data_IF_139932689918
#
_entry.id   IF_139932689918
#
_cell.length_a   1.000
_cell.length_b   1.000
_cell.length_c   1.000
_cell.angle_alpha   90.00
_cell.angle_beta   90.00
_cell.angle_gamma   90.00
#
_symmetry.space_group_name_H-M   'P 1'
#
loop_
_entity.id
_entity.type
_entity.pdbx_description
1 polymer ?
#
# COMPACT_ATOMS: atom_id res chain seq x y z
N UNK A 1 -4.48 -1.20 10.19
CA UNK A 1 -4.26 -1.19 11.63
C UNK A 1 -5.72 -1.01 12.13
N UNK A 2 -6.07 -2.24 13.01
CA UNK A 2 -7.43 -2.15 13.62
C UNK A 2 -7.67 -0.74 15.13
N UNK A 3 -8.58 -0.39 14.75
CA UNK A 3 -9.23 -0.28 16.48
C UNK A 3 -8.80 -0.31 17.78
N UNK A 4 -8.16 0.27 18.58
CA UNK A 4 -7.69 -0.41 19.61
C UNK A 4 -9.21 -1.28 21.00
N UNK A 5 -10.12 -0.37 20.61
CA UNK A 5 -11.69 -0.73 21.13
C UNK A 5 -12.20 -1.61 20.16
N UNK A 6 -12.15 -1.68 18.89
CA UNK A 6 -12.42 -3.15 18.34
C UNK A 6 -11.87 -4.16 19.10
N UNK A 7 -10.47 -3.80 18.82
CA UNK A 7 -9.02 -5.49 19.63
C UNK A 7 -9.88 -6.27 20.99
N UNK A 8 -10.49 -4.66 21.71
CA UNK A 8 -10.92 -5.26 23.11
C UNK A 8 -12.23 -5.54 23.73
N UNK A 9 -13.20 -4.72 22.59
CA UNK A 9 -14.58 -5.51 22.76
C UNK A 9 -14.58 -6.87 22.06
N UNK A 10 -13.82 -7.31 20.74
CA UNK A 10 -13.98 -8.21 19.79
C UNK A 10 -12.45 -8.96 19.90
N UNK A 11 -11.78 -9.45 21.26
CA UNK A 11 -10.58 -10.05 21.01
C UNK A 11 -10.90 -11.28 19.74
N UNK A 12 -12.00 -12.28 20.40
CA UNK A 12 -12.17 -13.76 19.91
C UNK A 12 -12.67 -13.47 18.15
N UNK A 13 -12.97 -12.37 17.85
CA UNK A 13 -13.29 -11.87 16.24
C UNK A 13 -11.79 -11.44 15.67
N UNK A 14 -10.84 -11.26 16.57
CA UNK A 14 -9.32 -10.53 15.83
C UNK A 14 -8.54 -12.00 15.88
N UNK A 15 -8.88 -12.91 16.88
CA UNK A 15 -7.81 -13.80 16.66
C UNK A 15 -8.47 -14.67 15.62
N UNK A 16 -9.99 -15.00 15.34
CA UNK A 16 -10.59 -15.66 14.53
C UNK A 16 -10.05 -15.37 13.03
N UNK A 17 -9.96 -14.10 12.97
CA UNK A 17 -9.49 -13.42 11.29
C UNK A 17 -8.16 -13.77 11.19
N UNK A 18 -6.97 -13.64 12.84
CA UNK A 18 -5.59 -14.22 12.59
C UNK A 18 -5.17 -15.41 12.12
N UNK A 19 -5.97 -16.16 12.49
CA UNK A 19 -6.14 -17.98 12.24
C UNK A 19 -6.58 -18.17 10.12
N UNK A 20 -7.66 -17.45 10.28
CA UNK A 20 -8.59 -17.83 8.70
C UNK A 20 -7.05 -16.91 7.79
N UNK A 21 -6.30 -15.97 8.17
CA UNK A 21 -4.98 -15.74 7.68
C UNK A 21 -3.69 -16.55 7.94
N UNK A 22 -4.22 -18.24 8.41
CA UNK A 22 -2.89 -18.57 8.40
C UNK A 22 -1.73 -18.10 9.76
N UNK A 23 -1.85 -16.73 10.46
CA UNK A 23 -0.97 -16.19 11.01
C UNK A 23 -0.77 -16.71 12.69
N UNK A 24 -0.91 -18.05 12.62
CA UNK A 24 -1.50 -18.35 14.56
C UNK A 24 -0.18 -17.56 15.56
N UNK A 25 1.11 -17.45 15.00
CA UNK A 25 2.15 -16.91 15.54
C UNK A 25 1.68 -15.79 16.36
N UNK A 26 0.73 -14.38 15.51
CA UNK A 26 0.62 -13.33 15.60
C UNK A 26 -0.59 -13.53 17.19
N UNK A 27 -1.29 -14.33 17.62
CA UNK A 27 -2.79 -15.00 18.06
C UNK A 27 -1.97 -14.32 20.04
N UNK A 28 -0.79 -14.49 20.59
CA UNK A 28 -0.73 -14.06 21.87
C UNK A 28 -0.34 -12.19 21.52
N UNK A 29 0.02 -11.51 20.65
CA UNK A 29 -0.20 -9.62 19.95
C UNK A 29 -1.45 -9.61 21.04
N UNK A 30 -3.05 -10.08 20.49
CA UNK A 30 -3.87 -9.54 21.22
C UNK A 30 -4.45 -9.46 22.24
N UNK A 31 -4.11 -10.39 23.49
CA UNK A 31 -4.01 -10.68 24.56
C UNK A 31 -2.86 -9.79 24.94
N UNK A 32 -1.77 -9.24 24.42
CA UNK A 32 -0.41 -8.32 25.65
C UNK A 32 -1.09 -6.84 24.76
N UNK A 33 -1.75 -6.74 23.74
CA UNK A 33 -2.24 -5.43 23.12
C UNK A 33 -3.56 -4.82 24.07
N UNK A 34 -3.88 -5.69 24.64
CA UNK A 34 -5.07 -5.55 25.57
C UNK A 34 -4.76 -5.27 26.59
N UNK A 35 -4.09 -6.10 27.54
CA UNK A 35 -3.08 -5.77 28.54
C UNK A 35 -2.29 -4.23 29.10
N UNK A 36 -1.33 -3.74 27.75
CA UNK A 36 -0.83 -2.92 27.60
C UNK A 36 -1.76 -1.66 27.52
N UNK A 37 -3.15 -1.39 26.95
CA UNK A 37 -3.59 -0.56 26.55
C UNK A 37 -4.68 -0.08 27.96
N UNK A 38 -5.02 -1.13 28.90
CA UNK A 38 -5.20 -1.27 30.19
C UNK A 38 -4.40 -0.53 31.14
N UNK A 39 -2.50 -1.45 30.83
CA UNK A 39 -2.27 -0.01 31.80
C UNK A 39 -1.75 1.20 31.06
N UNK A 40 -1.83 1.70 29.92
CA UNK A 40 -1.55 2.54 29.44
C UNK A 40 -2.90 3.81 29.95
N UNK A 41 -4.43 2.78 30.00
CA UNK A 41 -5.62 4.00 30.48
C UNK A 41 -5.23 4.28 31.80
N UNK A 42 -4.87 2.80 32.95
CA UNK A 42 -4.69 3.57 34.29
C UNK A 42 -3.56 4.47 34.74
N UNK A 43 -2.35 4.61 34.03
CA UNK A 43 -1.15 5.53 34.22
C UNK A 43 -2.23 7.14 33.75
N UNK A 44 -2.65 7.07 32.44
CA UNK A 44 -3.39 8.45 32.29
C UNK A 44 -4.48 8.85 33.10
N UNK A 45 -5.35 7.40 33.98
CA UNK A 45 -6.23 7.93 35.13
C UNK A 45 -5.53 8.52 36.80
N UNK A 46 -3.90 7.98 36.18
CA UNK A 46 -3.21 8.17 38.02
C UNK A 46 -2.59 9.87 37.21
N UNK A 47 -2.15 9.79 36.05
CA UNK A 47 -2.05 11.40 36.05
C UNK A 47 -2.79 12.27 36.01
N UNK A 48 -4.28 11.89 35.64
CA UNK A 48 -5.01 13.21 35.23
C UNK A 48 -5.62 13.25 36.91
N UNK A 49 -5.95 12.33 37.81
CA UNK A 49 -5.69 12.96 39.24
C UNK A 49 -4.69 13.55 39.97
N UNK A 50 -3.23 13.25 39.63
CA UNK A 50 -2.36 13.86 40.10
C UNK A 50 -2.55 15.56 40.01
N UNK A 51 -2.57 15.34 38.53
CA UNK A 51 -3.12 16.90 37.72
C UNK A 51 -4.03 17.83 38.31
N UNK A 52 -5.32 17.35 38.48
CA UNK A 52 -6.04 17.66 39.11
C UNK A 52 -6.11 18.02 40.65
N UNK A 53 -5.10 17.29 41.69
CA UNK A 53 -4.81 17.42 43.05
C UNK A 53 -3.84 18.47 42.77
N UNK A 54 -2.87 18.53 42.08
CA UNK A 54 -1.87 19.74 41.75
C UNK A 54 -2.44 20.90 41.70
N UNK A 55 -3.45 21.07 41.05
CA UNK A 55 -4.30 22.17 40.77
C UNK A 55 -4.56 22.99 42.06
N UNK A 56 -5.49 21.97 42.69
CA UNK A 56 -6.23 21.88 43.81
C UNK A 56 -5.19 22.80 45.34
N UNK A 57 -4.12 21.71 45.17
CA UNK A 57 -3.06 22.39 46.47
C UNK A 57 -2.34 23.44 45.36
N UNK A 58 -2.08 23.48 44.55
CA UNK A 58 -1.56 24.87 44.42
C UNK A 58 -2.23 26.14 44.47
N UNK A 59 -3.35 26.28 44.58
CA UNK A 59 -4.94 27.53 44.89
C UNK A 59 -4.14 27.43 46.58
N UNK A 60 -4.10 26.52 47.33
CA UNK A 60 -4.22 26.26 48.60
C UNK A 60 -2.70 26.71 49.25
N UNK A 61 -2.05 26.77 48.38
CA UNK A 61 -0.44 27.01 48.37
C UNK A 61 -0.96 28.53 48.64
N UNK A 62 -1.61 29.28 47.35
CA UNK A 62 -1.56 30.60 47.18
C UNK A 62 -2.68 31.29 48.13
N UNK A 63 -3.65 30.51 48.83
CA UNK A 63 -4.13 31.23 49.88
C UNK A 63 -3.57 31.31 51.36
N UNK A 64 -2.89 30.17 51.40
CA UNK A 64 -1.69 30.27 52.91
C UNK A 64 -0.28 30.83 52.71
N UNK A 65 0.01 31.69 51.29
CA UNK A 65 0.86 32.14 51.77
C UNK A 65 0.04 34.01 51.83
N UNK A 66 -0.93 33.54 51.24
CA UNK A 66 -1.66 35.22 51.94
C UNK A 66 -1.88 35.49 52.94
N UNK A 67 -2.50 34.51 53.82
CA UNK A 67 -2.49 34.71 55.45
C UNK A 67 -1.55 34.69 56.12
N UNK A 68 -0.58 33.95 55.34
CA UNK A 68 1.40 34.10 56.09
C UNK A 68 1.68 35.62 56.46
N UNK A 69 1.11 36.76 55.95
CA UNK A 69 1.23 38.47 55.90
C UNK A 69 0.85 38.17 57.53
N UNK A 70 0.08 37.79 58.15
CA UNK A 70 -0.54 37.75 59.08
C UNK A 70 -0.44 36.56 60.49
N UNK A 71 -0.42 35.68 60.16
CA UNK A 71 0.43 34.43 60.48
C UNK A 71 0.93 33.32 60.18
N UNK A 72 2.68 33.99 60.99
CA UNK A 72 3.83 33.01 60.50
C UNK A 72 3.40 31.44 60.23
N UNK A 73 2.55 30.69 61.25
CA UNK A 73 2.63 29.45 61.20
C UNK A 73 2.01 28.68 59.95
N UNK A 74 1.06 29.40 59.36
CA UNK A 74 0.86 29.26 57.70
C UNK A 74 1.69 29.09 56.48
N UNK A 75 3.22 30.15 56.74
CA UNK A 75 4.23 29.57 55.91
C UNK A 75 4.58 28.40 56.05
N UNK A 76 4.81 27.58 57.38
CA UNK A 76 4.86 25.85 57.28
C UNK A 76 4.37 25.01 56.94
N UNK A 77 2.76 25.52 56.84
CA UNK A 77 1.76 24.89 56.41
C UNK A 77 1.87 24.61 55.00
N UNK A 78 2.04 26.19 54.44
CA UNK A 78 2.21 26.18 53.00
C UNK A 78 3.68 25.37 52.29
N UNK A 79 4.81 25.27 52.89
CA UNK A 79 6.02 24.22 52.71
C UNK A 79 5.75 22.93 52.57
N UNK A 80 5.32 22.37 53.24
CA UNK A 80 4.57 20.55 53.87
C UNK A 80 3.78 20.50 52.19
N UNK A 81 3.12 21.44 51.99
CA UNK A 81 2.41 20.97 50.89
C UNK A 81 2.82 21.36 49.57
N UNK A 82 4.12 22.23 49.14
CA UNK A 82 4.80 22.46 47.91
C UNK A 82 5.71 21.43 48.26
N UNK A 83 6.26 20.48 48.91
CA UNK A 83 6.98 19.44 49.62
C UNK A 83 5.92 17.82 48.71
N UNK A 84 4.70 18.18 49.27
CA UNK A 84 3.72 17.24 48.24
C UNK A 84 3.74 18.08 46.92
N UNK A 85 3.41 18.90 46.32
CA UNK A 85 3.45 19.40 45.06
C UNK A 85 4.30 18.72 44.05
N UNK A 86 5.88 18.95 44.57
CA UNK A 86 6.79 18.33 44.01
C UNK A 86 7.33 17.26 44.11
N UNK A 87 6.70 15.76 44.76
CA UNK A 87 7.26 14.85 45.05
C UNK A 87 5.64 13.97 43.58
N UNK A 88 4.48 14.82 43.81
CA UNK A 88 3.71 14.91 42.32
C UNK A 88 3.77 15.19 41.11
N UNK A 89 4.39 15.86 41.09
CA UNK A 89 5.79 16.42 39.70
C UNK A 89 5.91 15.26 39.48
N UNK A 90 7.13 14.80 40.41
CA UNK A 90 8.16 13.62 39.92
C UNK A 90 7.44 12.76 39.29
N UNK A 91 6.19 12.30 40.43
CA UNK A 91 5.61 11.08 39.79
C UNK A 91 5.12 11.15 38.71
N UNK A 92 4.64 12.40 38.25
CA UNK A 92 3.89 12.99 37.06
C UNK A 92 4.68 12.51 35.69
N UNK A 93 5.75 12.95 35.55
CA UNK A 93 7.11 12.60 34.89
C UNK A 93 6.97 11.55 34.90
N UNK A 94 7.38 10.38 35.56
CA UNK A 94 7.54 9.10 35.37
C UNK A 94 6.24 8.00 34.61
N UNK A 95 4.85 8.66 35.02
CA UNK A 95 3.99 8.85 34.32
C UNK A 95 3.77 8.83 32.99
N UNK A 96 4.54 9.77 32.57
CA UNK A 96 4.40 10.53 31.20
C UNK A 96 5.60 9.87 30.35
N UNK A 97 6.55 9.29 31.09
CA UNK A 97 7.30 8.24 30.44
C UNK A 97 7.08 7.15 30.14
N UNK A 98 6.18 6.58 31.42
CA UNK A 98 5.13 4.97 30.68
C UNK A 98 4.37 5.60 29.87
N UNK A 99 3.55 6.53 29.85
CA UNK A 99 2.61 6.19 28.41
C UNK A 99 3.17 6.40 27.37
N UNK A 100 4.31 7.08 27.19
CA UNK A 100 4.90 7.02 25.88
C UNK A 100 5.39 6.09 25.17
N UNK A 101 6.18 5.18 26.27
CA UNK A 101 6.50 3.79 26.10
C UNK A 101 5.51 2.87 25.64
N UNK A 102 4.20 2.71 26.37
CA UNK A 102 2.84 1.98 26.49
C UNK A 102 2.45 2.71 24.79
N UNK A 103 2.50 3.89 24.38
CA UNK A 103 1.72 4.19 23.04
C UNK A 103 2.60 3.71 21.79
N UNK A 104 4.05 3.30 22.69
CA UNK A 104 4.85 3.09 21.34
C UNK A 104 4.78 1.51 21.10
N UNK A 105 4.69 0.87 22.12
CA UNK A 105 4.71 -0.79 21.98
C UNK A 105 3.26 -0.91 21.56
N UNK A 106 2.21 -0.50 22.02
CA UNK A 106 0.85 -0.75 21.17
C UNK A 106 0.89 -0.28 20.21
N UNK A 107 1.12 0.69 19.25
CA UNK A 107 1.17 0.97 18.49
C UNK A 107 1.95 -0.14 17.27
N UNK A 108 2.95 -0.45 17.73
CA UNK A 108 4.04 -1.44 17.26
C UNK A 108 2.89 -2.75 17.04
N UNK A 109 2.75 -3.31 17.77
CA UNK A 109 2.12 -4.26 17.91
C UNK A 109 1.16 -3.88 17.02
N UNK A 110 -0.02 -3.13 17.18
CA UNK A 110 -1.22 -2.54 16.58
C UNK A 110 -1.04 -2.56 14.85
N UNK A 111 0.75 -2.11 14.19
CA UNK A 111 1.02 -2.30 13.13
C UNK A 111 1.24 -3.60 12.70
N UNK A 112 1.56 -4.69 13.72
CA UNK A 112 1.71 -6.28 13.17
C UNK A 112 0.29 -6.93 13.40
N UNK A 113 -0.60 -6.93 14.18
CA UNK A 113 -2.01 -7.15 13.89
C UNK A 113 -2.69 -7.20 12.29
N UNK A 114 -3.09 -8.12 11.48
CA UNK A 114 -3.19 -7.83 10.56
C UNK A 114 -5.20 -7.44 10.56
N UNK A 115 -5.43 -6.60 9.30
CA UNK A 115 -6.79 -6.37 9.37
C UNK A 115 -7.61 -7.01 8.95
N UNK A 116 -8.94 -6.77 9.00
CA UNK A 116 -9.98 -7.48 9.10
C UNK A 116 -10.39 -7.75 7.68
N UNK A 117 -10.30 -9.14 7.24
CA UNK A 117 -10.62 -9.35 6.01
C UNK A 117 -12.05 -8.80 5.55
N UNK A 118 -12.53 -8.95 4.01
CA UNK A 118 -13.86 -9.19 4.31
C UNK A 118 -14.54 -10.46 4.00
N UNK A 119 -15.58 -11.05 4.80
CA UNK A 119 -16.51 -11.93 4.45
C UNK A 119 -16.44 -12.82 2.64
N UNK A 120 -16.35 -12.12 1.84
CA UNK A 120 -16.53 -12.57 0.68
C UNK A 120 -14.93 -13.44 0.33
N UNK A 121 -13.99 -12.91 1.03
CA UNK A 121 -12.37 -13.50 1.04
C UNK A 121 -12.75 -14.79 0.87
N UNK A 122 -11.56 -15.39 -0.03
CA UNK A 122 -11.72 -17.41 0.08
C UNK A 122 -10.71 -17.80 1.19
N UNK A 123 -10.82 -18.57 1.81
CA UNK A 123 -9.98 -18.92 2.79
C UNK A 123 -8.93 -19.66 2.34
N UNK A 124 -7.78 -20.15 2.39
CA UNK A 124 -6.60 -20.86 2.06
C UNK A 124 -5.40 -20.31 2.54
N UNK A 125 -4.39 -20.92 2.79
CA UNK A 125 -2.89 -20.88 2.77
C UNK A 125 -2.16 -20.04 2.42
N UNK A 126 -2.40 -20.12 1.02
CA UNK A 126 -0.88 -19.85 0.21
C UNK A 126 -1.98 -19.22 -1.00
N UNK A 127 -1.29 -18.48 -2.18
CA UNK A 127 -1.94 -17.93 -3.17
C UNK A 127 -2.18 -19.18 -4.22
N UNK A 128 -1.96 -20.86 -3.99
CA UNK A 128 -2.54 -21.64 -4.46
C UNK A 128 -3.99 -22.42 -4.05
N UNK A 129 -4.36 -21.37 -3.68
CA UNK A 129 -5.70 -21.23 -2.91
C UNK A 129 -6.56 -20.21 -3.62
N UNK A 130 -5.88 -19.07 -4.22
CA UNK A 130 -6.76 -17.77 -5.21
C UNK A 130 -7.65 -18.82 -6.23
N UNK A 131 -8.96 -17.83 -6.25
CA UNK A 131 -10.39 -18.13 -6.63
C UNK A 131 -10.00 -17.90 -8.53
N UNK A 132 -9.85 -18.26 -9.74
CA UNK A 132 -10.57 -18.07 -10.75
C UNK A 132 -11.80 -17.66 -10.85
N UNK A 133 -12.61 -16.66 -10.64
CA UNK A 133 -13.71 -16.00 -11.04
C UNK A 133 -14.52 -15.89 -12.16
N UNK A 134 -13.81 -14.92 -13.22
CA UNK A 134 -14.07 -14.88 -14.47
C UNK A 134 -12.93 -14.57 -15.07
N UNK A 135 -12.86 -15.39 -16.88
CA UNK A 135 -12.12 -14.87 -17.91
C UNK A 135 -12.82 -14.08 -18.73
N UNK A 136 -12.07 -12.89 -19.65
CA UNK A 136 -12.33 -12.01 -20.26
C UNK A 136 -11.36 -12.06 -21.76
N UNK A 137 -12.17 -12.31 -22.56
CA UNK A 137 -11.19 -13.27 -24.03
C UNK A 137 -11.23 -14.39 -23.58
N UNK A 138 -10.75 -14.94 -24.86
CA UNK A 138 -10.84 -16.17 -25.78
C UNK A 138 -9.04 -16.59 -25.54
N UNK A 139 -8.69 -17.71 -24.78
CA UNK A 139 -6.98 -17.90 -24.14
C UNK A 139 -6.80 -18.41 -26.07
N UNK A 140 -5.75 -17.75 -26.94
CA UNK A 140 -5.61 -18.62 -28.30
C UNK A 140 -3.56 -18.95 -27.80
N UNK A 141 -3.73 -20.47 -28.67
CA UNK A 141 -2.59 -21.04 -28.54
C UNK A 141 -2.31 -20.74 -30.27
N UNK A 142 -1.21 -20.25 -30.93
CA UNK A 142 -1.12 -19.98 -32.25
C UNK A 142 -0.42 -21.52 -32.61
N UNK A 143 -0.53 -21.84 -33.96
CA UNK A 143 0.38 -23.38 -34.79
C UNK A 143 1.84 -23.14 -34.99
N UNK A 144 2.05 -21.95 -34.16
CA UNK A 144 4.10 -21.88 -34.20
C UNK A 144 4.29 -21.38 -33.32
N UNK A 145 6.07 -21.78 -32.38
CA UNK A 145 6.20 -21.54 -31.63
C UNK A 145 6.52 -19.79 -31.24
N UNK A 146 6.13 -19.68 -29.79
CA UNK A 146 6.03 -18.69 -29.43
C UNK A 146 7.67 -18.67 -28.13
N UNK A 147 8.63 -17.65 -28.76
CA UNK A 147 10.07 -17.66 -28.25
C UNK A 147 9.44 -16.97 -26.77
N UNK A 148 11.22 -17.10 -26.15
CA UNK A 148 10.91 -16.07 -24.61
C UNK A 148 10.93 -14.95 -25.13
N UNK A 149 9.85 -14.02 -24.25
CA UNK A 149 10.44 -12.88 -24.36
C UNK A 149 11.63 -11.79 -24.56
N UNK A 150 12.43 -12.04 -24.11
CA UNK A 150 14.18 -11.56 -24.25
C UNK A 150 14.04 -11.88 -25.73
N UNK A 151 14.20 -12.93 -25.65
CA UNK A 151 14.33 -13.65 -27.47
C UNK A 151 13.58 -12.88 -28.83
N UNK A 152 12.42 -12.49 -28.29
CA UNK A 152 11.36 -11.76 -29.37
C UNK A 152 11.97 -9.90 -29.08
N UNK A 153 12.24 -9.81 -28.06
CA UNK A 153 12.88 -7.88 -28.53
C UNK A 153 14.44 -8.09 -28.98
N UNK A 154 15.22 -9.08 -28.77
CA UNK A 154 16.49 -9.04 -29.16
C UNK A 154 16.64 -9.21 -30.53
N UNK A 155 15.56 -9.62 -31.12
CA UNK A 155 14.83 -9.69 -32.83
C UNK A 155 14.77 -8.39 -33.44
N UNK A 156 14.58 -7.81 -32.37
CA UNK A 156 14.28 -6.03 -32.76
C UNK A 156 15.34 -5.25 -32.58
N UNK A 157 16.30 -5.44 -31.89
CA UNK A 157 17.60 -4.82 -31.47
C UNK A 157 17.05 -4.03 -30.22
N UNK A 158 16.02 -4.41 -29.28
CA UNK A 158 14.78 -3.85 -28.25
C UNK A 158 15.21 -3.98 -26.78
N UNK A 159 16.28 -4.86 -26.61
CA UNK A 159 16.64 -5.05 -25.34
C UNK A 159 18.28 -5.24 -25.52
N UNK A 160 18.91 -4.85 -24.05
CA UNK A 160 20.17 -4.93 -23.45
C UNK A 160 20.20 -5.20 -22.34
N UNK A 161 20.16 -6.39 -21.92
CA UNK A 161 20.54 -7.12 -20.54
C UNK A 161 22.14 -6.77 -19.85
N UNK A 162 22.85 -7.26 -21.15
CA UNK A 162 24.58 -7.18 -20.60
C UNK A 162 24.63 -6.09 -20.17
N UNK A 163 24.63 -4.60 -21.30
CA UNK A 163 24.42 -3.61 -20.76
C UNK A 163 24.19 -3.55 -19.43
N UNK A 164 22.89 -3.50 -19.01
CA UNK A 164 22.66 -3.23 -17.79
C UNK A 164 22.78 -4.09 -16.47
N UNK A 165 23.24 -5.33 -16.86
CA UNK A 165 23.71 -5.92 -15.59
C UNK A 165 25.55 -5.85 -15.36
N UNK A 166 26.60 -4.58 -16.24
CA UNK A 166 27.35 -4.12 -16.10
C UNK A 166 27.77 -2.38 -15.37
N UNK A 167 26.23 -1.82 -15.61
CA UNK A 167 25.80 -0.88 -15.13
C UNK A 167 25.29 -0.62 -13.58
N UNK A 168 24.40 -1.78 -13.26
CA UNK A 168 23.36 -1.69 -12.38
C UNK A 168 23.44 -3.20 -11.40
N UNK A 169 23.60 -3.99 -12.29
CA UNK A 169 23.54 -5.10 -11.91
C UNK A 169 22.42 -6.36 -12.71
N UNK A 170 22.42 -7.53 -12.26
CA UNK A 170 20.82 -8.27 -13.08
C UNK A 170 19.81 -7.85 -12.23
N UNK A 171 18.54 -8.10 -13.16
CA UNK A 171 17.15 -7.07 -12.33
C UNK A 171 17.19 -6.00 -13.05
N UNK A 172 17.79 -4.72 -13.90
CA UNK A 172 17.59 -3.89 -14.63
C UNK A 172 17.90 -4.22 -16.42
N UNK A 173 17.59 -3.38 -17.12
CA UNK A 173 17.58 -3.43 -18.52
C UNK A 173 17.58 -2.11 -19.07
N UNK A 174 17.86 -2.34 -20.55
CA UNK A 174 17.86 -1.41 -21.33
C UNK A 174 16.92 -1.73 -22.36
N UNK A 175 15.72 -1.15 -22.57
CA UNK A 175 15.09 -0.78 -23.77
C UNK A 175 15.24 0.13 -24.75
N UNK A 176 15.58 -0.10 -26.34
CA UNK A 176 15.64 0.47 -27.17
C UNK A 176 14.85 0.22 -28.26
N UNK A 177 14.90 1.63 -29.35
CA UNK A 177 14.15 1.01 -30.58
C UNK A 177 12.83 1.51 -30.22
N UNK A 178 12.12 0.65 -30.96
CA UNK A 178 10.78 0.07 -31.54
C UNK A 178 10.48 -0.47 -29.70
N UNK A 179 10.52 -0.98 -29.22
CA UNK A 179 10.03 -1.56 -28.18
C UNK A 179 10.22 -0.74 -26.97
N UNK A 180 10.95 0.19 -26.95
CA UNK A 180 11.33 1.44 -25.63
C UNK A 180 10.67 1.95 -26.62
N UNK A 181 9.53 2.24 -27.54
CA UNK A 181 8.96 3.18 -27.92
C UNK A 181 7.31 2.36 -27.43
N UNK A 182 7.11 1.10 -27.95
CA UNK A 182 5.66 0.08 -27.36
C UNK A 182 5.89 0.60 -25.53
N UNK A 183 6.77 0.18 -24.40
CA UNK A 183 6.78 0.45 -23.35
C UNK A 183 6.08 2.07 -23.30
N UNK A 184 6.88 2.93 -23.64
CA UNK A 184 5.97 4.39 -23.71
C UNK A 184 4.33 4.51 -23.97
N UNK A 185 4.22 3.99 -25.35
CA UNK A 185 3.22 4.11 -25.86
C UNK A 185 2.11 3.52 -24.95
N UNK A 186 2.16 2.56 -24.07
CA UNK A 186 1.35 1.84 -23.21
C UNK A 186 1.38 3.20 -22.14
N UNK A 187 2.26 3.31 -21.47
CA UNK A 187 1.91 3.92 -20.03
C UNK A 187 1.59 5.46 -20.63
N UNK A 188 1.66 5.82 -21.80
CA UNK A 188 0.77 7.01 -22.24
C UNK A 188 -0.32 6.90 -22.88
N UNK A 189 -1.08 5.64 -23.45
CA UNK A 189 -2.36 5.11 -23.27
C UNK A 189 -3.33 4.75 -22.43
N UNK A 190 -2.46 3.85 -21.41
CA UNK A 190 -3.17 3.92 -19.89
C UNK A 190 -3.01 4.96 -19.48
N UNK A 191 -2.32 6.17 -19.27
CA UNK A 191 -2.53 7.51 -18.51
C UNK A 191 -4.36 8.20 -19.15
N UNK A 192 -4.37 8.25 -20.74
CA UNK A 192 -5.24 8.95 -21.08
C UNK A 192 -6.52 8.23 -20.98
N UNK A 193 -6.41 6.70 -21.31
CA UNK A 193 -7.49 6.10 -20.75
C UNK A 193 -8.09 6.28 -19.11
N UNK A 194 -7.23 6.38 -18.17
CA UNK A 194 -7.66 6.65 -16.76
C UNK A 194 -7.75 8.60 -16.67
N UNK A 195 -7.77 9.36 -17.55
CA UNK A 195 -8.23 10.98 -17.53
C UNK A 195 -9.59 10.70 -18.22
N UNK A 196 -9.59 9.97 -19.21
CA UNK A 196 -10.77 9.39 -20.10
C UNK A 196 -12.32 9.02 -19.26
N UNK A 197 -11.68 8.22 -18.30
CA UNK A 197 -12.47 7.63 -17.21
C UNK A 197 -12.58 8.80 -15.95
N UNK A 198 -12.61 9.58 -15.84
CA UNK A 198 -12.58 11.19 -14.89
C UNK A 198 -11.63 10.66 -13.52
N UNK A 199 -10.54 10.13 -14.10
CA UNK A 199 -9.16 9.80 -12.52
C UNK A 199 -8.44 11.36 -13.21
N UNK A 200 -8.44 12.23 -12.06
CA UNK A 200 -7.18 13.09 -11.90
C UNK A 200 -5.80 12.37 -12.10
N UNK A 201 -5.06 13.08 -12.77
CA UNK A 201 -3.90 12.58 -13.41
C UNK A 201 -2.63 13.28 -12.34
N UNK A 202 -2.06 12.98 -11.78
CA UNK A 202 -0.97 13.24 -10.61
C UNK A 202 0.64 12.53 -10.80
N UNK A 203 1.20 13.26 -10.83
CA UNK A 203 3.07 13.09 -11.01
C UNK A 203 3.38 13.41 -9.11
N UNK A 204 3.70 12.61 -8.64
CA UNK A 204 4.04 12.70 -6.97
C UNK A 204 5.17 12.74 -6.95
N UNK A 205 6.07 12.93 -6.07
CA UNK A 205 7.55 12.88 -5.40
C UNK A 205 8.18 11.17 -5.45
N UNK A 206 8.95 10.48 -5.96
CA UNK A 206 9.46 9.17 -5.81
C UNK A 206 9.94 9.00 -4.50
N UNK A 207 10.40 9.99 -3.93
CA UNK A 207 10.86 9.29 -2.26
C UNK A 207 10.13 9.97 -1.54
N UNK A 208 9.74 9.34 -0.13
CA UNK A 208 9.26 9.40 0.91
C UNK A 208 9.70 9.12 2.04
N UNK A 209 9.23 9.90 3.04
CA UNK A 209 9.81 9.86 4.98
C UNK A 209 9.04 8.67 5.16
N UNK A 210 10.13 7.72 6.34
CA UNK A 210 9.93 6.46 7.01
C UNK A 210 8.19 6.53 7.44
N UNK A 211 7.41 7.58 7.84
CA UNK A 211 6.11 7.70 8.83
C UNK A 211 5.43 7.18 7.47
N UNK A 212 5.79 8.03 5.75
CA UNK A 212 4.81 7.69 5.58
C UNK A 212 4.75 5.69 4.69
N UNK A 213 6.52 5.90 4.65
CA UNK A 213 6.16 4.18 4.58
C UNK A 213 5.26 3.10 5.21
N UNK A 214 5.53 3.47 6.97
CA UNK A 214 4.96 2.43 7.90
C UNK A 214 3.57 2.52 7.69
N UNK A 215 3.49 3.95 6.99
CA UNK A 215 1.81 4.07 7.42
C UNK A 215 1.01 3.43 5.66
N UNK A 216 1.93 2.93 4.95
CA UNK A 216 1.21 2.44 3.68
C UNK A 216 1.57 0.99 3.59
N UNK A 217 2.64 0.28 4.09
CA UNK A 217 2.67 -0.84 4.69
C UNK A 217 3.34 -1.52 5.67
N UNK A 218 3.06 -3.01 5.55
CA UNK A 218 3.72 -3.57 6.91
C UNK A 218 5.00 -3.79 6.93
N UNK A 219 6.02 -4.22 7.96
CA UNK A 219 7.17 -3.81 8.27
C UNK A 219 7.99 -5.34 7.61
N UNK A 220 7.59 -6.44 7.38
CA UNK A 220 8.32 -6.92 6.43
C UNK A 220 7.82 -6.68 4.81
N UNK A 221 6.86 -6.22 4.40
CA UNK A 221 7.01 -5.37 3.16
C UNK A 221 8.16 -4.53 3.32
N UNK A 222 8.31 -4.13 4.08
CA UNK A 222 8.86 -2.59 4.15
C UNK A 222 10.59 -3.08 3.97
N UNK A 223 10.75 -4.26 4.97
CA UNK A 223 12.52 -5.10 4.79
C UNK A 223 12.96 -5.30 3.19
N UNK A 224 11.67 -5.68 2.59
CA UNK A 224 11.78 -7.12 1.54
C UNK A 224 11.89 -5.90 0.48
N UNK A 225 11.17 -4.70 0.19
CA UNK A 225 10.85 -3.80 -1.09
C UNK A 225 11.74 -2.89 -0.97
N UNK A 226 11.63 -1.80 0.21
CA UNK A 226 11.40 -0.75 0.33
C UNK A 226 13.93 0.01 0.14
N UNK A 227 14.55 0.55 -1.01
CA UNK A 227 15.35 1.18 -0.83
C UNK A 227 15.39 2.28 0.16
N UNK A 228 16.34 2.35 0.90
CA UNK A 228 16.69 3.59 1.58
C UNK A 228 17.88 4.38 1.36
N UNK A 229 17.89 5.56 1.32
CA UNK A 229 19.09 6.86 1.14
C UNK A 229 19.74 6.72 2.16
N UNK A 230 20.97 6.37 2.30
CA UNK A 230 22.29 6.52 3.18
C UNK A 230 22.52 7.59 3.92
N UNK A 231 22.01 8.02 5.43
CA UNK A 231 22.28 9.17 6.14
C UNK A 231 20.96 9.94 6.00
N UNK A 232 19.76 9.62 5.21
CA UNK A 232 18.56 10.04 5.22
C UNK A 232 17.76 9.96 5.68
N UNK A 233 16.38 9.99 6.18
CA UNK A 233 14.59 9.85 6.09
C UNK A 233 14.41 9.63 5.17
N UNK A 234 14.28 9.27 3.69
CA UNK A 234 14.15 9.20 2.87
C UNK A 234 13.99 7.78 2.10
N UNK A 235 12.73 7.11 1.52
CA UNK A 235 13.15 6.04 0.69
C UNK A 235 12.35 6.05 -0.64
N UNK A 236 12.89 5.53 -1.50
CA UNK A 236 12.36 5.39 -3.30
C UNK A 236 11.27 4.50 -2.92
N UNK A 237 10.43 4.76 -3.81
CA UNK A 237 8.50 4.49 -3.76
C UNK A 237 9.06 3.36 -4.56
N UNK A 238 8.10 2.06 -3.93
CA UNK A 238 8.30 1.09 -4.97
C UNK A 238 6.78 1.00 -5.28
N UNK A 239 6.07 1.74 -5.77
CA UNK A 239 4.79 2.42 -6.20
C UNK A 239 4.43 3.55 -5.62
N UNK A 240 3.84 4.50 -6.73
CA UNK A 240 3.13 5.66 -6.53
C UNK A 240 1.96 5.82 -5.76
N UNK A 241 1.13 4.54 -5.04
CA UNK A 241 0.71 4.26 -4.25
C UNK A 241 0.91 4.83 -3.17
N UNK A 242 2.42 4.49 -2.49
CA UNK A 242 2.57 5.47 -1.19
C UNK A 242 2.97 6.42 -0.99
N UNK A 243 3.03 7.44 -2.36
CA UNK A 243 3.44 9.08 -1.91
C UNK A 243 1.75 9.40 -2.45
N UNK A 244 1.21 8.88 -3.17
CA UNK A 244 -0.01 9.47 -3.15
C UNK A 244 -0.92 9.17 -2.01
N UNK A 245 -0.97 8.27 -1.28
CA UNK A 245 -1.91 8.07 -0.18
C UNK A 245 -1.26 8.79 0.80
N UNK A 246 0.10 8.87 1.25
CA UNK A 246 1.41 9.98 1.91
C UNK A 246 1.03 11.12 1.68
N UNK A 247 0.12 11.69 0.18
CA UNK A 247 0.05 13.48 0.61
C UNK A 247 -1.35 13.49 1.06
N UNK A 248 -2.01 13.24 1.95
CA UNK A 248 -3.31 12.92 2.94
C UNK A 248 -2.93 13.15 4.04
N UNK A 249 -1.60 12.50 4.60
CA UNK A 249 -1.36 12.40 6.10
C UNK A 249 -1.97 13.52 6.64
N UNK A 250 -2.25 13.23 7.98
CA UNK A 250 -2.84 14.40 9.39
C UNK A 250 -3.72 15.11 8.31
N UNK A 251 -4.06 15.00 7.60
CA UNK A 251 -5.26 15.79 6.39
C UNK A 251 -7.02 15.35 6.77
N UNK A 252 -8.09 16.27 7.33
CA UNK A 252 -9.65 15.82 7.25
C UNK A 252 -9.93 16.37 5.61
N UNK A 253 -10.21 15.47 5.44
CA UNK A 253 -10.66 15.99 3.79
C UNK A 253 -12.24 16.80 4.14
N UNK A 254 -12.43 16.92 3.38
CA UNK A 254 -14.71 17.81 2.52
C UNK A 254 -14.54 16.28 2.30
N UNK A 255 -15.73 15.66 2.76
CA UNK A 255 -16.56 14.67 2.55
C UNK A 255 -17.31 14.86 1.40
N UNK A 256 -18.19 16.25 1.34
CA UNK A 256 -18.90 16.55 -0.42
C UNK A 256 -17.76 16.04 -1.28
N UNK A 257 -16.58 16.30 -1.53
CA UNK A 257 -15.42 16.04 -2.41
C UNK A 257 -15.13 14.28 -2.89
N UNK A 258 -15.34 13.57 -1.41
CA UNK A 258 -15.20 12.18 -1.92
C UNK A 258 -16.43 11.67 -2.60
N UNK A 259 -15.59 10.75 -3.83
CA UNK A 259 -14.25 9.84 -3.88
C UNK A 259 -13.38 10.98 -4.58
N UNK A 260 -12.40 11.05 -3.98
CA UNK A 260 -11.40 11.32 -5.00
C UNK A 260 -10.02 10.05 -5.83
N UNK A 261 -10.83 10.34 -7.17
CA UNK A 261 -9.79 9.51 -7.89
C UNK A 261 -8.74 9.86 -8.71
N UNK A 262 -7.89 9.44 -8.65
CA UNK A 262 -6.52 9.76 -8.46
C UNK A 262 -5.42 8.59 -9.38
N UNK A 263 -5.02 8.84 -10.80
CA UNK A 263 -4.22 8.48 -11.49
C UNK A 263 -2.58 9.15 -11.21
N UNK A 264 -1.49 8.01 -11.38
CA UNK A 264 -0.15 8.57 -11.41
C UNK A 264 0.34 7.51 -11.96
N UNK A 265 1.22 7.90 -12.78
CA UNK A 265 2.82 7.32 -13.06
C UNK A 265 3.75 7.57 -12.18
N UNK A 266 4.60 6.70 -12.16
CA UNK A 266 5.94 6.62 -11.39
C UNK A 266 7.19 5.67 -11.62
N UNK A 267 8.61 5.67 -12.11
CA UNK A 267 9.18 4.83 -11.58
C UNK A 267 9.00 3.85 -10.27
N UNK A 268 8.98 2.38 -10.42
CA UNK A 268 9.15 1.96 -9.19
C UNK A 268 10.19 1.20 -8.53
N UNK A 269 10.63 1.05 -7.27
CA UNK A 269 12.23 0.69 -6.74
C UNK A 269 12.19 -0.96 -6.10
N UNK A 270 12.50 -1.39 -6.36
CA UNK A 270 12.19 -2.50 -5.33
C UNK A 270 13.08 -3.66 -5.32
N UNK A 271 13.65 -4.02 -3.90
CA UNK A 271 15.16 -4.81 -3.85
C UNK A 271 14.51 -6.27 -4.05
N UNK A 272 13.15 -6.84 -4.29
CA UNK A 272 12.78 -8.11 -4.45
C UNK A 272 13.39 -9.12 -3.83
N UNK A 273 13.82 -8.56 -2.20
CA UNK A 273 14.67 -10.01 -1.39
C UNK A 273 13.42 -10.89 -1.26
N UNK A 274 14.24 -11.91 -1.61
CA UNK A 274 13.39 -13.34 -0.83
C UNK A 274 13.15 -13.95 -2.29
N UNK A 275 12.83 -13.27 -3.39
CA UNK A 275 12.27 -13.78 -4.50
C UNK A 275 12.94 -14.67 -5.02
N UNK A 276 12.62 -15.86 -5.32
CA UNK A 276 13.30 -17.27 -6.25
C UNK A 276 12.37 -17.71 -6.95
N UNK A 277 13.18 -18.30 -8.32
CA UNK A 277 12.75 -18.99 -9.16
C UNK A 277 11.42 -19.16 -10.73
N UNK A 278 10.90 -18.14 -10.54
CA UNK A 278 10.40 -17.90 -11.86
C UNK A 278 11.39 -16.86 -12.92
N UNK A 279 11.42 -17.11 -13.63
CA UNK A 279 11.67 -16.32 -14.88
C UNK A 279 13.01 -14.93 -14.92
N UNK A 280 14.31 -15.89 -14.05
CA UNK A 280 14.99 -15.18 -13.60
C UNK A 280 15.98 -13.96 -14.63
N UNK A 281 16.17 -15.00 -16.03
CA UNK A 281 16.17 -13.93 -17.43
C UNK A 281 15.15 -13.03 -17.41
N UNK A 282 15.29 -11.46 -18.11
CA UNK A 282 14.30 -11.23 -18.65
C UNK A 282 13.70 -9.72 -17.50
N UNK A 283 12.37 -9.39 -17.74
CA UNK A 283 11.86 -8.12 -17.32
C UNK A 283 10.49 -8.81 -16.36
N UNK A 284 10.34 -9.82 -16.10
CA UNK A 284 9.46 -10.45 -15.24
C UNK A 284 9.36 -9.47 -13.65
N UNK A 285 10.34 -9.56 -12.99
CA UNK A 285 11.13 -9.88 -11.84
C UNK A 285 12.13 -8.72 -12.05
N UNK A 286 12.32 -6.92 -11.87
CA UNK A 286 13.26 -6.51 -11.70
C UNK A 286 13.31 -5.54 -10.54
N UNK A 287 14.23 -5.01 -10.52
CA UNK A 287 14.34 -4.00 -9.47
C UNK A 287 14.08 -2.13 -9.41
N UNK A 288 13.74 -2.16 -10.46
CA UNK A 288 13.34 -0.55 -11.27
C UNK A 288 12.24 -1.20 -12.46
N UNK A 289 11.53 -0.27 -12.29
CA UNK A 289 10.13 -0.63 -13.65
C UNK A 289 9.58 0.93 -13.47
N UNK A 290 8.63 0.98 -14.53
CA UNK A 290 7.54 2.19 -14.30
C UNK A 290 6.39 1.69 -14.15
N UNK A 291 5.24 1.82 -13.35
CA UNK A 291 3.67 1.93 -13.42
C UNK A 291 2.94 3.10 -13.64
N UNK A 292 1.73 2.78 -14.19
CA UNK A 292 0.57 3.59 -13.86
C UNK A 292 -0.53 3.20 -12.64
N UNK A 293 -0.81 3.64 -12.40
CA UNK A 293 -1.49 3.09 -11.27
C UNK A 293 -2.68 4.04 -11.14
N UNK A 294 -3.73 3.29 -10.50
CA UNK A 294 -5.11 4.12 -10.01
C UNK A 294 -5.20 3.99 -8.07
N UNK A 295 -5.66 5.13 -7.58
CA UNK A 295 -5.63 5.66 -6.05
C UNK A 295 -6.80 6.26 -6.20
N UNK A 296 -7.63 5.67 -4.92
CA UNK A 296 -9.15 6.30 -4.53
C UNK A 296 -9.19 6.34 -3.14
N UNK A 297 -9.29 7.55 -3.13
CA UNK A 297 -9.34 7.90 -1.40
C UNK A 297 -11.50 7.80 -1.20
N UNK A 298 -11.96 7.19 -0.17
CA UNK A 298 -13.81 7.34 -0.32
C UNK A 298 -13.91 6.98 1.18
N UNK A 299 -15.56 7.10 1.24
CA UNK A 299 -16.30 7.14 2.08
C UNK A 299 -16.42 5.71 2.30
N UNK A 300 -16.36 4.98 3.25
CA UNK A 300 -16.48 3.32 3.63
C UNK A 300 -17.68 2.79 2.92
N UNK A 301 -18.53 3.10 2.97
CA UNK A 301 -19.76 2.66 2.24
C UNK A 301 -19.20 2.39 0.69
N UNK A 302 -18.56 3.32 0.42
CA UNK A 302 -18.30 3.35 -1.60
C UNK A 302 -17.31 1.91 -1.97
N UNK A 303 -16.62 2.19 -1.03
CA UNK A 303 -15.30 1.08 -0.85
C UNK A 303 -15.36 -0.06 -1.90
N UNK A 304 -16.46 -0.75 -1.55
CA UNK A 304 -16.60 -2.28 -2.16
C UNK A 304 -17.25 -2.02 -3.64
N UNK A 305 -17.71 -1.02 -3.62
CA UNK A 305 -18.45 -0.64 -5.56
C UNK A 305 -16.67 0.05 -6.09
N UNK A 306 -16.09 0.68 -5.62
CA UNK A 306 -14.51 1.19 -5.85
C UNK A 306 -13.82 0.13 -6.53
N UNK A 307 -13.56 -0.72 -5.24
CA UNK A 307 -13.03 -1.91 -5.82
C UNK A 307 -13.27 -2.85 -6.72
N UNK A 308 -14.57 -3.10 -6.90
CA UNK A 308 -14.95 -3.12 -8.33
C UNK A 308 -14.63 -2.37 -10.06
N UNK A 309 -14.36 -1.31 -9.38
CA UNK A 309 -14.69 -0.51 -10.73
C UNK A 309 -12.90 -0.60 -10.88
N UNK A 310 -11.85 -0.65 -10.45
CA UNK A 310 -10.56 -0.60 -10.43
C UNK A 310 -10.30 -1.83 -10.96
N UNK A 311 -10.86 -2.72 -10.61
CA UNK A 311 -10.41 -4.23 -11.53
C UNK A 311 -10.51 -4.13 -12.55
N UNK A 312 -12.06 -3.56 -12.50
CA UNK A 312 -12.57 -3.62 -14.35
C UNK A 312 -12.17 -2.69 -15.25
N UNK A 313 -11.27 -1.72 -14.65
CA UNK A 313 -10.98 -0.76 -15.54
C UNK A 313 -9.47 -1.35 -16.04
N UNK A 314 -8.77 -1.99 -15.24
CA UNK A 314 -7.77 -2.83 -15.79
C UNK A 314 -7.94 -4.01 -16.46
N UNK A 315 -9.23 -4.57 -16.59
CA UNK A 315 -9.64 -5.83 -17.05
C UNK A 315 -10.10 -5.02 -18.81
N UNK A 316 -11.10 -4.12 -19.11
CA UNK A 316 -11.03 -3.08 -19.80
C UNK A 316 -9.76 -2.41 -20.81
N UNK A 317 -8.73 -1.87 -20.15
CA UNK A 317 -7.41 -1.73 -20.73
C UNK A 317 -6.57 -2.90 -21.43
N UNK A 318 -6.62 -3.89 -20.83
CA UNK A 318 -5.75 -4.96 -21.89
C UNK A 318 -6.92 -5.71 -22.52
N UNK A 319 -8.25 -5.73 -22.39
CA UNK A 319 -9.26 -6.20 -23.53
C UNK A 319 -8.95 -5.02 -24.78
N UNK A 320 -8.87 -3.83 -24.51
CA UNK A 320 -8.87 -3.07 -25.30
C UNK A 320 -7.23 -2.98 -26.56
N UNK A 321 -6.16 -3.47 -25.37
CA UNK A 321 -4.95 -4.03 -26.64
C UNK A 321 -5.66 -5.50 -26.87
N UNK A 322 -6.51 -5.83 -27.08
CA UNK A 322 -6.56 -7.79 -27.48
C UNK A 322 -6.20 -8.23 -26.72
N UNK A 323 -5.56 -8.15 -25.32
CA UNK A 323 -5.22 -9.36 -23.99
C UNK A 323 -5.99 -10.39 -23.46
N UNK A 324 -6.11 -11.32 -23.72
CA UNK A 324 -6.86 -12.53 -23.04
C UNK A 324 -6.36 -11.94 -21.26
N UNK A 325 -7.65 -11.72 -20.56
CA UNK A 325 -7.68 -11.71 -19.04
C UNK A 325 -8.18 -12.46 -18.34
N UNK A 326 -8.04 -13.11 -17.04
CA UNK A 326 -8.62 -13.55 -15.97
C UNK A 326 -8.89 -12.72 -14.67
N UNK A 327 -9.80 -12.68 -13.69
CA UNK A 327 -9.52 -11.85 -12.43
C UNK A 327 -9.63 -13.46 -11.68
N UNK A 328 -8.67 -13.04 -10.59
CA UNK A 328 -8.12 -13.77 -10.08
C UNK A 328 -7.97 -13.39 -8.27
N UNK A 329 -9.38 -13.92 -7.45
CA UNK A 329 -9.24 -13.39 -6.19
C UNK A 329 -8.66 -14.30 -5.44
N UNK A 330 -7.84 -13.01 -4.27
CA UNK A 330 -6.62 -13.59 -3.46
C UNK A 330 -7.58 -14.43 -2.26
N UNK A 331 -6.88 -15.41 -1.61
CA UNK A 331 -7.20 -16.22 -0.48
C UNK A 331 -6.75 -15.37 0.56
N UNK A 332 -7.07 -15.81 2.23
CA UNK A 332 -6.78 -15.09 2.97
C UNK A 332 -5.40 -15.18 3.50
N UNK A 333 -4.26 -16.21 3.05
CA UNK A 333 -3.21 -16.46 3.30
C UNK A 333 -2.02 -15.75 2.77
N UNK A 334 -2.57 -15.32 1.18
CA UNK A 334 -1.88 -15.02 0.15
C UNK A 334 -1.98 -12.75 0.63
N UNK A 335 -3.08 -12.52 0.91
CA UNK A 335 -3.59 -11.23 1.52
C UNK A 335 -2.73 -10.42 2.08
N UNK A 336 -1.77 -9.15 1.85
CA UNK A 336 -1.08 -8.82 2.80
C UNK A 336 -1.52 -8.33 4.00
N UNK A 337 -1.32 -7.52 5.16
CA UNK A 337 -1.64 -7.32 6.78
C UNK A 337 -2.66 -6.22 6.55
N UNK A 338 -2.78 -5.34 5.42
CA UNK A 338 -3.24 -4.64 5.61
C UNK A 338 -4.71 -4.45 4.68
N UNK A 339 -4.32 -5.46 3.62
CA UNK A 339 -5.56 -5.79 3.05
C UNK A 339 -7.23 -6.21 3.45
N UNK A 340 -8.10 -5.49 3.17
CA UNK A 340 -9.33 -6.27 3.56
C UNK A 340 -9.99 -7.10 2.61
N UNK A 341 -9.45 -6.84 0.90
CA UNK A 341 -9.96 -7.72 -0.09
C UNK A 341 -8.62 -7.51 -1.24
N UNK A 342 -8.60 -8.46 -2.26
CA UNK A 342 -7.62 -8.33 -3.55
C UNK A 342 -7.92 -9.33 -4.20
N UNK A 343 -7.54 -8.60 -5.69
CA UNK A 343 -7.91 -9.41 -6.77
C UNK A 343 -6.60 -9.34 -7.36
N UNK A 344 -6.08 -10.28 -8.32
CA UNK A 344 -5.02 -10.13 -9.70
C UNK A 344 -5.94 -10.39 -10.50
N UNK A 345 -5.59 -9.38 -11.80
CA UNK A 345 -6.06 -9.64 -13.23
C UNK A 345 -4.52 -10.10 -13.67
N UNK A 346 -4.66 -11.38 -14.10
CA UNK A 346 -3.49 -11.93 -14.87
C UNK A 346 -3.87 -12.13 -16.31
N UNK A 347 -3.13 -11.63 -17.00
CA UNK A 347 -2.87 -11.93 -18.67
C UNK A 347 -2.40 -13.88 -19.29
N UNK A 348 -2.80 -13.56 -20.08
CA UNK A 348 -2.89 -15.02 -20.87
C UNK A 348 -1.18 -14.95 -21.63
N UNK A 349 -0.57 -16.04 -21.60
CA UNK A 349 1.06 -16.55 -21.62
C UNK A 349 0.54 -17.26 -23.28
N UNK A 350 0.56 -17.02 -24.44
CA UNK A 350 0.55 -18.41 -25.56
C UNK A 350 1.61 -18.87 -25.16
N UNK A 351 2.73 -19.04 -24.86
CA UNK A 351 3.80 -19.37 -24.46
C UNK A 351 3.93 -20.88 -23.72
N UNK A 352 3.19 -20.09 -22.16
CA UNK A 352 3.02 -20.92 -21.48
C UNK A 352 2.19 -21.60 -21.43
N UNK A 353 1.07 -20.91 -21.74
CA UNK A 353 -0.42 -22.02 -21.85
C UNK A 353 -1.06 -21.78 -20.19
N UNK A 354 -0.40 -20.77 -19.80
CA UNK A 354 -1.17 -20.39 -18.50
C UNK A 354 -1.30 -18.76 -18.28
N UNK A 355 -1.92 -18.56 -17.46
CA UNK A 355 -2.37 -17.14 -17.12
C UNK A 355 -1.25 -16.50 -15.64
N UNK A 356 -0.40 -15.62 -15.98
CA UNK A 356 0.53 -14.78 -14.81
C UNK A 356 -0.50 -13.27 -14.70
N UNK A 357 0.46 -12.96 -13.36
CA UNK A 357 -0.30 -11.70 -12.88
C UNK A 357 0.43 -10.38 -13.34
N UNK A 358 -0.67 -9.48 -13.92
CA UNK A 358 0.00 -8.26 -14.38
C UNK A 358 -0.40 -7.23 -13.93
N UNK A 359 -1.49 -7.28 -12.95
CA UNK A 359 -2.37 -6.36 -12.12
C UNK A 359 -2.77 -6.61 -10.76
N UNK A 360 -2.70 -5.87 -9.71
CA UNK A 360 -3.30 -6.43 -8.53
C UNK A 360 -4.00 -5.25 -7.65
N UNK A 361 -5.15 -5.24 -7.67
CA UNK A 361 -5.86 -4.33 -6.90
C UNK A 361 -6.10 -4.83 -5.78
N UNK A 362 -6.39 -3.63 -4.70
CA UNK A 362 -6.35 -3.53 -3.05
C UNK A 362 -7.40 -2.91 -2.55
N UNK A 363 -8.30 -3.64 -1.82
CA UNK A 363 -9.20 -3.10 -1.10
C UNK A 363 -8.41 -2.92 0.70
N UNK A 364 -7.92 -1.46 0.76
CA UNK A 364 -7.16 -1.42 2.41
C UNK A 364 -8.10 -1.06 3.54
N UNK A 365 -9.36 -0.57 3.21
CA UNK A 365 -10.04 -0.36 3.71
C UNK A 365 -9.91 0.58 4.62
N UNK A 366 -10.05 1.16 5.91
CA UNK A 366 -9.18 2.08 6.73
C UNK A 366 -8.20 1.97 7.76
N UNK A 367 -7.21 0.67 7.24
CA UNK A 367 -5.78 0.19 7.41
C UNK A 367 -4.72 1.44 7.09
N UNK A 368 -4.42 2.43 6.17
CA UNK A 368 -3.76 3.26 5.86
C UNK A 368 -4.32 4.61 6.35
N UNK A 369 -5.75 4.42 6.47
CA UNK A 369 -5.93 6.14 7.09
C UNK A 369 -5.61 6.47 8.16
N UNK A 370 -5.95 5.43 9.04
CA UNK A 370 -5.59 4.91 10.59
C UNK A 370 -4.31 5.88 10.69
N UNK A 371 -3.27 4.48 10.12
CA UNK A 371 -1.75 4.83 10.30
C UNK A 371 -1.35 6.16 10.06
N UNK A 372 -1.95 7.46 9.12
CA UNK A 372 -1.64 8.21 8.23
C UNK A 372 -2.55 9.20 8.63
N UNK A 373 -3.66 8.80 9.62
CA UNK A 373 -4.81 9.70 10.31
C UNK A 373 -5.62 10.66 8.86
N UNK A 374 -5.62 9.89 7.98
CA UNK A 374 -6.47 10.72 7.28
C UNK A 374 -8.04 10.56 7.32
N UNK A 375 -8.77 11.31 7.28
CA UNK A 375 -9.69 11.67 7.72
C UNK A 375 -10.80 12.37 7.18
N UNK A 376 -12.30 12.39 7.40
CA UNK A 376 -13.08 13.57 6.33
C UNK A 376 -14.08 13.92 7.20
N UNK A 377 -14.71 14.95 6.94
CA UNK A 377 -15.77 15.39 7.83
C UNK A 377 -16.98 14.99 6.75
N UNK A 378 -18.19 14.33 7.50
CA UNK A 378 -19.28 14.13 7.23
C UNK A 378 -20.30 15.24 6.83
N UNK A 379 -21.83 14.97 6.28
CA UNK A 379 -22.75 15.99 6.08
C UNK A 379 -23.26 16.42 7.29
N UNK A 380 -23.15 15.77 8.62
CA UNK A 380 -23.14 15.75 9.80
C UNK A 380 -22.06 16.63 10.90
N UNK A 381 -21.01 17.03 10.36
CA UNK A 381 -19.14 17.63 10.68
C UNK A 381 -19.06 16.74 11.19
N UNK A 382 -19.49 15.55 11.52
CA UNK A 382 -19.07 14.67 12.52
C UNK A 382 -17.60 13.60 11.50
N UNK A 383 -16.26 13.47 12.50
CA UNK A 383 -15.43 12.97 11.58
C UNK A 383 -15.27 12.13 11.27
N UNK A 384 -14.88 11.02 10.58
CA UNK A 384 -14.61 10.04 9.95
C UNK A 384 -13.33 9.87 9.46
N UNK A 385 -12.90 7.82 9.74
CA UNK A 385 -12.01 8.00 8.47
C UNK A 385 -11.68 7.08 7.37
N UNK A 386 -11.33 7.62 6.46
CA UNK A 386 -11.17 7.69 4.83
C UNK A 386 -11.09 5.80 4.82
N UNK A 387 -11.55 5.54 3.77
CA UNK A 387 -10.98 4.21 3.38
C UNK A 387 -9.89 4.27 2.09
N UNK A 388 -9.28 3.82 1.62
CA UNK A 388 -8.42 3.65 0.35
C UNK A 388 -8.22 2.55 -0.40
N UNK A 389 -8.06 2.36 -1.79
CA UNK A 389 -7.93 1.46 -2.40
C UNK A 389 -6.85 1.79 -3.77
N UNK A 390 -6.49 0.53 -4.13
CA UNK A 390 -5.53 1.24 -5.08
C UNK A 390 -5.47 -0.33 -6.86
N UNK A 391 -5.04 -0.13 -7.18
CA UNK A 391 -5.05 -1.07 -8.02
C UNK A 391 -3.79 -0.66 -9.42
N UNK A 392 -3.27 -1.45 -9.82
CA UNK A 392 -2.26 -1.19 -11.07
C UNK A 392 -2.72 -1.37 -12.18
N UNK A 393 -2.86 0.08 -13.16
CA UNK A 393 -3.86 0.10 -14.42
C UNK A 393 -2.53 -0.61 -15.22
N UNK A 394 -1.86 -0.46 -15.59
CA UNK A 394 -0.25 -1.01 -16.14
C UNK A 394 0.57 -0.65 -15.51
N UNK A 395 1.60 -2.17 -15.37
CA UNK A 395 3.13 -2.01 -15.41
C UNK A 395 4.06 -2.52 -16.74
N UNK A 396 4.53 -1.99 -17.28
CA UNK A 396 4.90 -2.50 -19.26
C UNK A 396 5.66 -3.61 -19.01
N UNK A 397 6.44 -3.65 -17.84
CA UNK A 397 7.57 -5.20 -18.32
C UNK A 397 6.64 -6.22 -17.91
N UNK A 398 5.57 -6.74 -17.06
CA UNK A 398 4.85 -7.51 -17.34
C UNK A 398 3.60 -7.75 -18.53
N UNK A 399 3.32 -6.35 -18.52
CA UNK A 399 2.24 -6.17 -20.18
C UNK A 399 3.02 -6.10 -21.54
N UNK A 400 4.63 -5.98 -21.50
CA UNK A 400 4.89 -6.70 -22.72
C UNK A 400 5.52 -8.03 -22.82
N UNK A 401 5.45 -8.48 -22.14
CA UNK A 401 5.74 -10.36 -21.99
C UNK A 401 4.36 -10.60 -22.47
N UNK A 402 3.03 -10.25 -21.82
CA UNK A 402 1.50 -10.69 -22.41
C UNK A 402 1.29 -10.15 -23.98
N UNK A 403 1.93 -9.14 -24.27
CA UNK A 403 2.01 -8.20 -25.74
C UNK A 403 2.44 -8.83 -26.82
N UNK A 404 3.69 -8.92 -26.54
CA UNK A 404 4.98 -9.57 -27.55
C UNK A 404 3.95 -10.51 -27.25
N UNK A 405 3.94 -11.95 -26.59
CA UNK A 405 3.44 -12.98 -27.09
C UNK A 405 1.98 -13.26 -27.63
N UNK A 406 0.78 -12.54 -27.19
CA UNK A 406 -0.05 -12.47 -27.88
C UNK A 406 0.07 -11.76 -29.19
N UNK A 407 0.69 -11.10 -29.94
CA UNK A 407 0.81 -10.41 -31.21
C UNK A 407 1.61 -10.51 -31.88
N UNK A 408 2.51 -11.34 -31.57
CA UNK A 408 3.62 -12.74 -32.65
C UNK A 408 2.64 -12.88 -33.54
N UNK A 409 3.58 -12.79 -34.62
CA UNK A 409 3.06 -13.18 -36.04
C UNK A 409 4.03 -14.42 -36.59
N UNK A 410 3.61 -15.23 -37.32
CA UNK A 410 4.40 -16.59 -37.42
C UNK A 410 5.76 -16.40 -38.15
N UNK A 411 5.99 -14.98 -38.99
CA UNK A 411 6.94 -14.51 -39.69
C UNK A 411 7.56 -13.57 -38.77
N UNK A 412 7.52 -13.13 -37.28
CA UNK A 412 8.29 -13.12 -36.45
C UNK A 412 8.02 -11.56 -36.45
N UNK A 413 6.69 -10.85 -36.90
CA UNK A 413 6.38 -9.64 -36.74
C UNK A 413 5.37 -9.54 -35.38
N UNK A 414 5.70 -8.60 -34.81
CA UNK A 414 4.47 -8.15 -33.86
C UNK A 414 3.40 -7.01 -34.26
N UNK A 415 2.39 -7.25 -34.06
CA UNK A 415 0.95 -6.15 -34.54
C UNK A 415 0.78 -5.33 -33.48
N UNK A 416 0.23 -3.99 -33.92
CA UNK A 416 -0.25 -2.89 -32.71
C UNK A 416 -1.43 -2.86 -33.04
N UNK A 417 -2.27 -2.97 -31.75
CA UNK A 417 -3.68 -3.01 -31.80
C UNK A 417 -4.02 -1.17 -31.95
N UNK A 418 -5.18 -2.03 -32.42
CA UNK A 418 -5.85 0.05 -32.70
C UNK A 418 -5.45 1.46 -31.55
N UNK A 419 -5.70 0.93 -31.12
CA UNK A 419 -5.98 2.02 -29.73
C UNK A 419 -4.34 2.24 -29.34
N UNK A 420 -3.26 1.41 -29.68
CA UNK A 420 -1.91 1.80 -29.56
C UNK A 420 -1.25 2.77 -30.82
N UNK A 421 -2.03 2.21 -31.93
CA UNK A 421 -1.27 3.39 -32.81
C UNK A 421 -0.66 4.94 -32.96
N UNK A 422 -1.74 5.73 -32.84
CA UNK A 422 -1.44 6.89 -32.19
C UNK A 422 -0.24 7.17 -31.88
N UNK A 423 0.14 6.40 -30.81
CA UNK A 423 1.20 6.60 -29.43
C UNK A 423 2.51 5.49 -30.44
N UNK A 424 2.28 5.09 -31.05
CA UNK A 424 3.37 4.13 -32.19
C UNK A 424 3.41 4.70 -33.38
N UNK A 425 2.95 6.21 -33.08
CA UNK A 425 3.20 6.88 -34.45
C UNK A 425 2.80 6.61 -35.80
N UNK A 426 1.61 5.68 -35.52
CA UNK A 426 0.51 5.37 -36.75
C UNK A 426 1.64 3.74 -37.07
N UNK A 427 2.41 3.52 -36.75
CA UNK A 427 2.66 1.96 -36.99
C UNK A 427 1.78 1.23 -36.76
N UNK A 428 1.42 0.05 -37.55
CA UNK A 428 0.53 -1.36 -37.60
C UNK A 428 1.04 -2.47 -36.99
N UNK A 429 2.78 -2.49 -37.36
CA UNK A 429 3.20 -3.44 -36.99
C UNK A 429 4.60 -2.96 -36.63
N UNK A 430 5.34 -4.04 -35.67
CA UNK A 430 7.36 -3.91 -35.90
C UNK A 430 7.43 -5.21 -36.40
N UNK A 431 8.44 -4.70 -37.28
CA UNK A 431 8.97 -6.03 -37.71
C UNK A 431 10.84 -6.01 -37.66
N UNK A 432 11.10 -7.28 -37.19
CA UNK A 432 12.32 -7.85 -36.74
C UNK A 432 13.79 -7.18 -37.24
N UNK A 433 14.77 -6.76 -36.99
CA UNK A 433 15.86 -6.48 -37.91
C UNK A 433 16.47 -7.75 -38.28
N UNK A 434 16.19 -7.28 -39.78
CA UNK A 434 17.05 -8.65 -40.57
C UNK A 434 18.44 -8.84 -39.89
N UNK A 435 18.89 -9.97 -39.78
CA UNK A 435 20.32 -10.91 -39.08
C UNK A 435 21.56 -10.35 -40.36
#
# INVERSE_FOLDING_TARGET
MLDIRFVREHPDEVKENIKKKFQDAKLPLVDEVINLDAEYRAAIGEGDTLRANRNKLSKQIGMLMGQAKKDPSKAAEAEEIKKQVTAQADRLKELETKEAELQDKIRDIKYTIPQMIDPSVPIGPDDSCNVEVQRFGDPVVPDYPIPYHVDIMESFDGIDLDAAGRVSGNGFYYLLGDIARLHEAVLAYARDFMIDKGFTYVIPPFMMHGDVVKGVMSFPEMDAMMYKIEGEDLYLIGTSEHTMIGRFIDQTLDGAKLPLTLTSYSPCFRKEKGAHGIEERGIYRIHQFEKQEMIVVCKPEDSMSWYDKLWHNSVELFRSMEIPVRQLECCSGDLADLKVKSCDIEAWSPRQQKYFEVCSCSNLGDAQARRLRIRYKDENGKTQLAHTLNNTCVAPPRMLIAFLENHLQADGTVTIPAVLQPYMGGKTVLVPKEK
#
